data_IF_213347166624
#
_entry.id   IF_213347166624
#
_cell.length_a   1.000
_cell.length_b   1.000
_cell.length_c   1.000
_cell.angle_alpha   90.00
_cell.angle_beta   90.00
_cell.angle_gamma   90.00
#
_symmetry.space_group_name_H-M   'P 1'
#
loop_
_entity.id
_entity.type
_entity.pdbx_description
1 polymer ?
#
# COMPACT_ATOMS: atom_id res chain seq x y z
N UNK A 1 -11.79 -0.86 0.01
CA UNK A 1 -11.21 0.57 0.14
C UNK A 1 -10.16 1.05 0.21
N UNK A 2 -10.26 1.18 1.22
CA UNK A 2 -8.76 2.10 2.18
C UNK A 2 -7.68 1.52 1.20
N UNK A 3 -7.30 0.23 1.65
CA UNK A 3 -6.39 -0.58 1.23
C UNK A 3 -6.21 -0.22 -0.09
N UNK A 4 -6.90 -0.73 -1.34
CA UNK A 4 -7.09 -0.30 -2.54
C UNK A 4 -6.71 0.67 -2.99
N UNK A 5 -7.42 1.96 -2.54
CA UNK A 5 -7.10 3.23 -2.59
C UNK A 5 -5.80 3.78 -2.10
N UNK A 6 -5.91 3.62 -0.98
CA UNK A 6 -4.48 4.30 0.03
C UNK A 6 -3.60 3.91 -0.57
N UNK A 7 -3.02 2.36 -0.47
CA UNK A 7 -1.65 1.99 -0.37
C UNK A 7 -1.50 1.46 -2.15
N UNK A 8 -2.36 1.24 -1.96
CA UNK A 8 -2.41 -0.35 -3.75
C UNK A 8 -2.06 0.95 -4.58
N UNK A 9 -3.36 2.00 -5.22
CA UNK A 9 -3.90 2.93 -5.96
C UNK A 9 -2.35 3.73 -6.53
N UNK A 10 -2.26 4.41 -5.01
CA UNK A 10 -1.68 6.12 -4.76
C UNK A 10 0.09 5.26 -3.99
N UNK A 11 0.29 4.43 -3.99
CA UNK A 11 1.37 3.80 -3.41
C UNK A 11 2.16 2.70 -4.33
N UNK A 12 1.92 1.27 -4.28
CA UNK A 12 2.62 0.63 -5.01
C UNK A 12 2.37 0.28 -6.19
N UNK A 13 1.09 1.03 -6.84
CA UNK A 13 1.32 1.29 -8.28
C UNK A 13 2.04 2.10 -9.05
N UNK A 14 3.38 3.12 -7.62
CA UNK A 14 4.11 3.93 -8.75
C UNK A 14 5.20 2.41 -8.95
N UNK A 15 5.47 1.89 -8.04
CA UNK A 15 6.46 0.33 -7.57
C UNK A 15 6.45 -0.19 -9.41
N UNK A 16 4.67 -0.70 -9.75
CA UNK A 16 4.41 -1.49 -10.63
C UNK A 16 5.02 -0.80 -12.08
N UNK A 17 4.63 0.66 -11.86
CA UNK A 17 4.54 1.27 -12.90
C UNK A 17 6.22 2.42 -13.52
N UNK A 18 7.18 2.02 -12.56
CA UNK A 18 8.67 2.46 -12.16
C UNK A 18 8.96 2.62 -13.81
N UNK A 19 9.52 1.69 -14.01
CA UNK A 19 10.20 1.21 -15.17
C UNK A 19 9.48 2.43 -16.60
N UNK A 20 8.49 2.11 -16.48
CA UNK A 20 7.64 2.88 -17.71
C UNK A 20 7.57 4.27 -17.42
N UNK A 21 7.40 5.00 -16.26
CA UNK A 21 7.23 6.14 -15.92
C UNK A 21 8.64 6.55 -16.48
N UNK A 22 9.65 5.88 -16.35
CA UNK A 22 11.55 6.85 -15.92
C UNK A 22 11.46 7.09 -17.76
N UNK A 23 10.80 5.80 -18.10
CA UNK A 23 11.36 6.00 -19.97
C UNK A 23 10.45 6.65 -20.64
N UNK A 24 9.66 7.04 -20.27
CA UNK A 24 8.08 7.75 -21.00
C UNK A 24 8.68 8.80 -20.79
N UNK A 25 9.17 9.46 -19.08
CA UNK A 25 9.16 10.80 -19.24
C UNK A 25 10.85 11.37 -19.09
N UNK A 26 11.59 10.35 -20.07
CA UNK A 26 12.49 10.55 -20.14
C UNK A 26 13.74 10.74 -18.94
N UNK A 27 13.23 10.03 -17.48
CA UNK A 27 14.01 10.64 -16.07
C UNK A 27 14.82 9.47 -15.67
N UNK A 28 15.87 10.01 -14.97
CA UNK A 28 17.17 9.30 -14.50
C UNK A 28 16.36 8.69 -13.43
N UNK A 29 16.99 7.20 -12.67
CA UNK A 29 16.46 6.30 -11.87
C UNK A 29 16.75 7.47 -10.29
N UNK A 30 17.74 8.05 -10.13
CA UNK A 30 17.41 8.59 -9.40
C UNK A 30 16.42 9.58 -9.10
N UNK A 31 15.70 10.54 -9.97
CA UNK A 31 14.92 11.30 -10.10
C UNK A 31 13.70 10.55 -9.88
N UNK A 32 13.47 9.72 -10.52
CA UNK A 32 12.22 8.43 -10.50
C UNK A 32 11.94 8.13 -9.23
N UNK A 33 12.90 7.44 -8.00
CA UNK A 33 13.41 7.48 -6.85
C UNK A 33 13.40 8.10 -5.53
N UNK A 34 13.43 9.87 -6.28
CA UNK A 34 13.20 11.10 -5.06
C UNK A 34 11.08 11.34 -5.85
N UNK A 35 10.59 10.80 -6.59
CA UNK A 35 9.34 11.04 -6.83
C UNK A 35 8.58 10.16 -6.05
N UNK A 36 9.27 8.56 -6.02
CA UNK A 36 8.50 7.60 -4.95
C UNK A 36 8.96 7.60 -3.27
N UNK A 37 10.02 8.23 -3.25
CA UNK A 37 10.22 9.15 -1.90
C UNK A 37 9.17 10.09 -1.35
N UNK A 38 9.37 10.86 -2.27
CA UNK A 38 8.19 12.20 -1.95
C UNK A 38 6.51 11.44 -1.40
N UNK A 39 6.07 10.69 -2.38
CA UNK A 39 5.10 10.35 -1.82
C UNK A 39 5.14 9.50 -0.60
N UNK A 40 6.11 8.69 -0.18
CA UNK A 40 6.38 8.09 1.11
C UNK A 40 6.44 9.09 2.21
N UNK A 41 7.00 9.90 2.06
CA UNK A 41 7.40 11.39 2.96
C UNK A 41 6.16 12.10 3.19
N UNK A 42 5.34 12.33 2.45
CA UNK A 42 4.03 12.82 2.03
C UNK A 42 3.10 11.67 3.29
N UNK A 43 3.10 10.40 2.78
CA UNK A 43 2.30 9.68 3.84
C UNK A 43 2.52 9.59 5.27
N UNK A 44 4.03 9.39 5.57
CA UNK A 44 4.95 10.27 6.88
C UNK A 44 4.04 11.51 7.76
N UNK A 45 4.10 11.95 6.95
CA UNK A 45 3.64 13.68 7.32
C UNK A 45 2.26 13.38 7.50
N UNK A 46 1.46 13.26 6.47
CA UNK A 46 -0.28 12.75 6.73
C UNK A 46 -0.48 11.88 7.83
N UNK A 47 0.59 10.86 8.18
CA UNK A 47 0.49 10.02 9.76
C UNK A 47 0.45 10.80 10.95
N UNK A 48 1.28 11.97 11.14
CA UNK A 48 1.19 12.59 11.71
C UNK A 48 0.02 13.50 11.91
N UNK A 49 -0.16 14.11 10.77
CA UNK A 49 -1.44 15.26 10.94
C UNK A 49 -2.80 14.26 11.25
N UNK A 50 -2.94 13.29 10.95
CA UNK A 50 -3.78 12.34 11.37
C UNK A 50 -4.30 12.15 12.93
N UNK A 51 -2.68 11.81 13.04
CA UNK A 51 -2.52 11.54 14.74
C UNK A 51 -3.07 12.62 15.27
N UNK A 52 -2.59 13.93 15.00
CA UNK A 52 -3.52 15.24 15.50
C UNK A 52 -5.09 15.70 15.40
N UNK A 53 -5.02 15.34 13.95
CA UNK A 53 -7.07 15.28 13.76
C UNK A 53 -7.70 14.72 14.55
N UNK A 54 -7.69 13.53 14.67
CA UNK A 54 -8.34 12.64 15.11
C UNK A 54 -8.80 12.77 16.47
N UNK A 55 -8.38 13.65 17.37
CA UNK A 55 -8.39 13.62 18.75
C UNK A 55 -9.63 15.15 18.65
N UNK A 56 -9.69 15.57 17.36
CA UNK A 56 -10.92 16.88 17.09
C UNK A 56 -11.72 16.40 16.27
N UNK A 57 -11.28 15.78 14.86
CA UNK A 57 -12.49 14.99 14.21
C UNK A 57 -13.30 13.63 14.42
N UNK A 58 -13.81 13.22 13.50
CA UNK A 58 -14.35 12.20 13.21
C UNK A 58 -13.79 11.50 12.59
N UNK A 59 -13.44 10.25 13.01
CA UNK A 59 -12.63 9.40 12.08
C UNK A 59 -13.67 9.12 10.80
N UNK A 60 -14.54 8.99 10.56
CA UNK A 60 -15.42 9.19 8.89
C UNK A 60 -14.73 10.10 8.37
N UNK A 61 -14.94 11.35 9.13
CA UNK A 61 -14.33 12.74 8.44
C UNK A 61 -12.96 12.53 7.80
N UNK A 62 -12.39 12.06 8.47
CA UNK A 62 -10.56 12.00 8.27
C UNK A 62 -10.66 11.10 6.90
N UNK A 63 -11.00 10.00 7.12
CA UNK A 63 -11.81 9.03 5.89
C UNK A 63 -12.26 9.25 4.75
N UNK A 64 -12.74 10.45 4.72
CA UNK A 64 -13.00 11.12 3.80
C UNK A 64 -12.63 12.00 2.77
N UNK A 65 -11.66 12.75 4.15
CA UNK A 65 -11.14 13.76 3.45
C UNK A 65 -9.67 13.25 2.72
N UNK A 66 -9.50 11.84 3.18
CA UNK A 66 -8.03 11.11 2.76
C UNK A 66 -8.58 10.73 1.06
N UNK A 67 -9.69 10.24 1.14
CA UNK A 67 -10.59 9.62 -0.56
C UNK A 67 -10.19 10.61 -1.10
N UNK A 68 -11.12 11.90 -1.14
CA UNK A 68 -10.32 13.01 -1.78
C UNK A 68 -9.41 13.37 -2.25
N UNK A 69 -8.10 13.30 -1.49
CA UNK A 69 -7.18 13.80 -1.79
C UNK A 69 -6.60 12.47 -2.65
N UNK A 70 -6.27 11.20 -1.78
CA UNK A 70 -6.14 10.44 -2.58
C UNK A 70 -7.00 10.16 -4.44
N UNK A 71 -8.28 10.60 -4.36
CA UNK A 71 -8.48 10.99 -5.82
C UNK A 71 -8.19 12.00 -6.62
N UNK A 72 -7.95 12.98 -5.86
CA UNK A 72 -7.33 14.40 -6.11
C UNK A 72 -6.00 14.00 -6.90
N UNK A 73 -5.20 13.03 -6.47
CA UNK A 73 -3.55 13.25 -6.63
C UNK A 73 -3.32 11.95 -7.62
N UNK A 74 -4.44 10.89 -7.81
CA UNK A 74 -4.50 9.95 -8.79
C UNK A 74 -4.95 10.67 -10.26
N UNK A 75 -5.75 11.49 -9.90
CA UNK A 75 -6.29 12.37 -11.12
C UNK A 75 -5.01 13.47 -11.69
N UNK A 76 -4.25 14.02 -10.99
CA UNK A 76 -3.06 14.73 -11.24
C UNK A 76 -2.19 13.75 -11.89
N UNK A 77 -2.16 12.59 -11.74
CA UNK A 77 -0.70 11.87 -12.08
C UNK A 77 -1.80 11.43 -13.73
N UNK A 78 -3.05 11.30 -13.67
CA UNK A 78 -3.64 10.72 -14.91
C UNK A 78 -3.21 11.40 -16.15
N UNK A 79 -2.66 12.75 -15.64
CA UNK A 79 -3.14 14.01 -16.67
C UNK A 79 -1.65 14.70 -16.81
N UNK A 80 -0.57 13.88 -15.99
CA UNK A 80 0.99 14.03 -15.65
C UNK A 80 1.82 14.09 -16.85
N UNK A 81 2.14 14.88 -18.16
CA UNK A 81 2.94 14.90 -18.93
C UNK A 81 4.26 15.65 -18.43
N UNK A 82 4.08 15.75 -17.45
CA UNK A 82 5.89 15.90 -16.49
C UNK A 82 5.75 15.33 -15.06
N UNK A 83 7.16 15.36 -14.90
CA UNK A 83 7.76 14.47 -13.90
C UNK A 83 7.39 15.64 -12.63
N UNK A 84 7.06 17.31 -12.38
CA UNK A 84 6.37 17.74 -11.36
C UNK A 84 5.11 17.77 -11.29
N UNK A 85 4.59 17.38 -12.36
CA UNK A 85 2.84 17.44 -11.81
C UNK A 85 2.53 15.61 -11.58
N UNK A 86 3.07 14.82 -12.18
CA UNK A 86 3.30 13.69 -11.18
C UNK A 86 3.44 13.46 -10.01
N UNK A 87 4.58 14.28 -9.66
CA UNK A 87 5.62 14.27 -8.01
C UNK A 87 3.91 14.60 -6.91
N UNK A 88 3.71 15.95 -7.72
CA UNK A 88 2.71 16.79 -6.80
C UNK A 88 1.40 15.93 -6.88
N UNK A 89 0.81 14.47 -7.89
CA UNK A 89 -0.38 13.95 -7.97
C UNK A 89 -0.14 12.70 -6.77
N UNK A 90 1.24 12.28 -6.65
CA UNK A 90 1.84 11.00 -5.74
C UNK A 90 1.58 11.78 -4.46
N UNK A 91 2.38 12.89 -4.16
CA UNK A 91 2.41 13.81 -3.34
C UNK A 91 0.85 13.34 -2.02
N UNK A 92 0.13 13.82 -3.00
CA UNK A 92 -1.18 14.18 -3.11
C UNK A 92 -1.65 13.08 -2.41
N UNK A 93 -1.61 12.08 -3.39
CA UNK A 93 -1.78 10.57 -3.06
C UNK A 93 -1.24 10.28 -1.83
N UNK A 94 -0.57 10.03 -1.58
CA UNK A 94 0.63 10.19 -0.20
C UNK A 94 -0.29 10.65 1.15
N UNK A 95 0.03 11.59 1.03
CA UNK A 95 -1.03 11.97 2.14
C UNK A 95 -2.69 11.27 2.49
N UNK A 96 -3.72 11.19 0.96
CA UNK A 96 -4.50 10.82 0.87
C UNK A 96 -4.43 9.69 1.77
N UNK A 97 -3.65 8.90 1.37
CA UNK A 97 -3.33 7.53 1.83
C UNK A 97 -2.93 7.09 2.99
N UNK A 98 -2.40 7.96 3.86
CA UNK A 98 -2.45 8.47 5.47
C UNK A 98 -3.81 8.32 6.20
N UNK A 99 -4.81 9.07 5.33
CA UNK A 99 -5.81 9.44 5.99
C UNK A 99 -6.90 8.61 5.65
N UNK A 100 -6.75 7.80 4.90
CA UNK A 100 -7.69 6.69 4.49
C UNK A 100 -7.19 5.12 5.30
N UNK A 101 -5.73 5.50 5.58
CA UNK A 101 -5.41 3.91 6.30
C UNK A 101 -5.25 4.38 7.85
N UNK A 102 -4.96 5.17 8.49
CA UNK A 102 -4.87 5.16 9.97
C UNK A 102 -6.13 5.22 10.45
N UNK A 103 -7.43 5.82 9.95
CA UNK A 103 -8.60 5.62 11.02
C UNK A 103 -9.09 4.21 10.76
N UNK A 104 -8.54 3.45 9.47
CA UNK A 104 -9.67 2.06 8.69
C UNK A 104 -9.59 0.65 9.68
N UNK A 105 -8.62 0.78 10.18
CA UNK A 105 -8.63 -0.39 11.29
C UNK A 105 -9.60 -0.41 12.38
N UNK A 106 -9.64 1.03 13.17
CA UNK A 106 -10.62 1.42 13.95
C UNK A 106 -11.88 1.20 13.63
N UNK A 107 -12.23 1.97 12.49
CA UNK A 107 -13.76 1.87 11.77
C UNK A 107 -14.42 0.18 11.50
N UNK A 108 -13.09 -0.11 10.78
CA UNK A 108 -13.89 -1.96 10.82
C UNK A 108 -13.77 -2.51 11.92
N UNK A 109 -12.88 -2.62 12.89
CA UNK A 109 -13.19 -3.26 14.07
C UNK A 109 -14.63 -2.86 14.67
N UNK A 110 -14.66 -1.40 15.23
CA UNK A 110 -16.51 -1.22 15.10
C UNK A 110 -17.50 -1.25 14.56
N UNK A 111 -17.08 -1.93 13.91
CA UNK A 111 -18.62 -2.19 12.47
C UNK A 111 -18.66 -3.67 12.84
N UNK A 112 -17.58 -4.47 13.27
CA UNK A 112 -17.79 -6.17 13.72
C UNK A 112 -18.22 -6.09 15.08
N UNK A 113 -19.00 -7.66 15.51
CA UNK A 113 -18.60 -8.12 17.18
C UNK A 113 -17.33 -8.30 17.09
N UNK A 114 -17.37 -8.19 18.95
CA UNK A 114 -16.38 -8.33 19.46
C UNK A 114 -15.37 -9.70 19.01
N UNK A 115 -16.14 -10.46 18.91
CA UNK A 115 -15.36 -11.95 18.67
C UNK A 115 -14.65 -12.21 17.08
N UNK A 116 -15.37 -11.01 16.22
CA UNK A 116 -14.54 -10.61 15.11
C UNK A 116 -13.97 -9.75 14.35
N UNK A 117 -13.51 -9.05 15.17
CA UNK A 117 -12.69 -8.10 14.91
C UNK A 117 -11.48 -8.38 14.35
N UNK A 118 -10.94 -9.04 14.70
CA UNK A 118 -9.75 -9.64 14.09
C UNK A 118 -9.42 -9.77 12.86
N UNK A 119 -10.88 -10.34 11.78
CA UNK A 119 -11.56 -10.69 10.45
C UNK A 119 -11.81 -9.59 9.82
N UNK A 120 -11.81 -8.13 10.70
CA UNK A 120 -12.17 -6.61 9.71
C UNK A 120 -10.49 -6.24 9.40
N UNK A 121 -9.38 -6.74 10.16
CA UNK A 121 -7.88 -6.10 10.44
C UNK A 121 -7.63 -7.43 8.53
N UNK A 122 -8.11 -8.28 8.98
CA UNK A 122 -7.74 -9.22 7.94
C UNK A 122 -8.16 -8.78 6.11
N UNK A 123 -9.34 -8.30 6.53
CA UNK A 123 -10.31 -7.61 5.12
C UNK A 123 -9.82 -6.63 4.98
N UNK A 124 -8.85 -5.29 5.71
CA UNK A 124 -8.13 -4.49 4.95
C UNK A 124 -6.99 -4.83 4.27
N UNK A 125 -6.19 -6.24 4.62
CA UNK A 125 -5.00 -6.12 3.97
C UNK A 125 -5.28 -6.75 2.41
N UNK A 126 -6.40 -7.65 2.78
CA UNK A 126 -6.81 -7.98 1.16
C UNK A 126 -7.06 -7.55 0.24
N UNK A 127 -7.65 -6.01 0.82
CA UNK A 127 -8.38 -5.28 -0.11
C UNK A 127 -6.99 -3.93 -0.72
N UNK A 128 -5.66 -4.21 0.20
CA UNK A 128 -4.57 -3.91 -0.06
C UNK A 128 -3.77 -5.04 -1.46
N UNK A 129 -4.13 -6.00 -1.48
CA UNK A 129 -3.86 -7.29 -2.08
C UNK A 129 -4.60 -7.62 -3.68
N UNK A 130 -6.00 -7.17 -3.39
CA UNK A 130 -6.64 -6.92 -4.41
C UNK A 130 -6.35 -5.46 -5.42
N UNK A 131 -6.44 -4.93 -5.16
CA UNK A 131 -5.61 -3.89 -5.16
C UNK A 131 -4.21 -3.67 -6.38
N UNK A 132 -3.42 -4.74 -5.39
CA UNK A 132 -1.86 -4.68 -6.05
C UNK A 132 -2.66 -5.79 -7.77
N UNK A 133 -3.55 -6.91 -7.65
CA UNK A 133 -3.24 -7.58 -8.39
C UNK A 133 -4.37 -6.63 -9.54
N UNK A 134 -5.32 -5.81 -9.14
CA UNK A 134 -5.60 -4.90 -10.35
C UNK A 134 -4.85 -4.38 -11.18
N UNK A 135 -3.77 -3.62 -10.51
CA UNK A 135 -2.85 -2.58 -11.25
C UNK A 135 -1.66 -3.56 -11.54
N UNK A 136 -1.39 -4.19 -10.96
CA UNK A 136 -0.28 -5.41 -11.86
C UNK A 136 -1.12 -5.97 -13.23
N UNK A 137 -2.11 -6.02 -13.24
CA UNK A 137 -2.18 -7.20 -14.38
C UNK A 137 -2.53 -6.23 -15.24
N UNK A 138 -3.56 -5.29 -14.60
CA UNK A 138 -3.84 -4.27 -15.77
C UNK A 138 -2.39 -3.17 -16.15
N UNK A 139 -1.69 -2.91 -15.71
CA UNK A 139 0.07 -2.15 -16.02
C UNK A 139 0.49 -3.46 -16.85
N UNK A 140 0.36 -4.65 -16.67
CA UNK A 140 1.20 -5.69 -17.30
C UNK A 140 0.58 -5.54 -18.98
N UNK A 141 -1.00 -5.99 -18.92
CA UNK A 141 -1.88 -5.68 -20.21
C UNK A 141 -1.35 -4.43 -20.91
N UNK A 142 -1.84 -3.15 -20.34
CA UNK A 142 -1.50 -2.28 -21.41
C UNK A 142 -0.41 -1.90 -22.03
N UNK A 143 0.44 -2.05 -20.83
CA UNK A 143 2.32 -2.10 -21.29
C UNK A 143 2.77 -3.05 -22.71
N UNK A 144 2.06 -4.10 -22.85
CA UNK A 144 2.66 -5.01 -23.51
C UNK A 144 1.91 -4.81 -24.90
N UNK A 145 0.40 -3.81 -25.24
CA UNK A 145 -0.26 -3.68 -26.00
C UNK A 145 0.02 -2.15 -26.57
N UNK A 146 0.42 -0.88 -25.61
CA UNK A 146 0.49 0.09 -25.87
C UNK A 146 2.19 0.85 -25.55
N UNK A 147 2.85 -0.17 -25.22
CA UNK A 147 4.19 0.41 -24.57
C UNK A 147 4.09 1.12 -23.36
N UNK A 148 5.08 1.82 -22.70
CA UNK A 148 5.34 2.37 -21.81
C UNK A 148 4.56 3.44 -21.63
N UNK A 149 4.13 4.02 -22.43
CA UNK A 149 3.19 5.69 -22.47
C UNK A 149 2.00 5.17 -22.15
N UNK A 150 1.59 3.45 -21.87
CA UNK A 150 0.41 3.30 -21.47
C UNK A 150 -0.09 3.52 -19.88
N UNK A 151 1.12 3.88 -19.10
CA UNK A 151 1.24 3.93 -17.55
C UNK A 151 0.07 5.32 -17.50
N UNK A 152 0.18 6.29 -18.02
CA UNK A 152 -1.05 7.11 -18.06
C UNK A 152 -2.45 6.82 -18.34
N UNK A 153 -2.89 5.73 -19.10
CA UNK A 153 -4.25 5.10 -18.80
C UNK A 153 -4.45 4.63 -17.39
N UNK A 154 -3.66 3.88 -17.24
CA UNK A 154 -3.17 3.12 -16.08
C UNK A 154 -3.47 4.38 -14.61
N UNK A 155 -3.09 4.93 -14.93
CA UNK A 155 -3.42 6.02 -13.61
C UNK A 155 -4.82 6.64 -14.00
N UNK A 156 -5.14 6.47 -15.07
CA UNK A 156 -6.79 7.30 -15.81
C UNK A 156 -7.97 5.86 -15.12
N UNK A 157 -7.58 5.13 -14.89
CA UNK A 157 -8.38 3.95 -14.40
C UNK A 157 -8.39 3.69 -13.30
N UNK A 158 -7.41 4.05 -12.58
CA UNK A 158 -7.03 3.95 -11.16
C UNK A 158 -7.96 5.36 -10.72
N UNK A 159 -7.93 6.41 -11.03
CA UNK A 159 -8.45 7.62 -10.59
C UNK A 159 -10.18 7.27 -10.98
N UNK A 160 -10.55 6.67 -12.07
CA UNK A 160 -12.08 6.26 -12.34
C UNK A 160 -13.07 5.92 -11.19
N UNK A 161 -11.99 4.94 -10.49
CA UNK A 161 -12.25 3.57 -10.20
C UNK A 161 -12.57 4.66 -8.38
N UNK A 162 -11.27 5.18 -8.24
CA UNK A 162 -11.25 6.14 -6.76
C UNK A 162 -12.24 6.86 -6.70
N UNK A 163 -12.58 7.82 -7.96
CA UNK A 163 -14.02 8.70 -8.23
C UNK A 163 -15.16 7.99 -8.09
N UNK A 164 -15.27 6.98 -8.47
CA UNK A 164 -16.67 5.87 -8.12
C UNK A 164 -16.70 5.52 -6.52
N UNK A 165 -15.78 4.89 -5.94
CA UNK A 165 -15.56 4.57 -4.62
C UNK A 165 -15.82 6.12 -3.93
N UNK A 166 -15.30 6.99 -4.09
CA UNK A 166 -15.54 8.62 -3.49
C UNK A 166 -17.02 8.58 -3.57
N UNK A 167 -17.63 8.86 -4.78
CA UNK A 167 -19.07 8.83 -4.97
C UNK A 167 -20.48 7.64 -3.77
N UNK A 168 -19.44 6.25 -4.19
CA UNK A 168 -20.02 5.79 -3.49
C UNK A 168 -20.02 5.58 -1.80
N UNK A 169 -19.07 5.97 -1.42
CA UNK A 169 -18.74 6.45 -0.07
C UNK A 169 -19.45 7.41 0.36
N UNK A 170 -19.35 8.27 -0.21
CA UNK A 170 -20.16 9.65 0.25
C UNK A 170 -21.71 9.28 0.52
N UNK A 171 -22.26 8.50 -0.90
CA UNK A 171 -23.51 8.54 -0.68
C UNK A 171 -24.33 7.36 0.42
N UNK A 172 -23.19 6.21 0.63
CA UNK A 172 -23.79 5.46 1.81
C UNK A 172 -23.20 5.78 3.22
N UNK A 173 -22.59 6.66 3.33
CA UNK A 173 -22.04 7.26 4.67
C UNK A 173 -22.67 7.90 5.38
N UNK A 174 -23.81 8.84 4.46
CA UNK A 174 -24.23 10.51 4.46
C UNK A 174 -25.51 9.57 5.55
N UNK A 175 -25.65 8.51 5.57
CA UNK A 175 -27.09 7.99 6.48
C UNK A 175 -26.85 7.17 7.47
N UNK A 176 -25.12 6.91 8.02
CA UNK A 176 -24.90 6.75 9.13
C UNK A 176 -24.76 7.51 10.43
N UNK A 177 -25.59 7.44 11.35
CA UNK A 177 -25.32 8.05 12.17
C UNK A 177 -24.11 7.57 13.14
N UNK A 178 -23.00 8.39 13.30
CA UNK A 178 -21.72 7.47 14.19
C UNK A 178 -21.92 7.81 14.91
N UNK A 179 -21.89 6.57 15.59
CA UNK A 179 -21.82 6.21 17.87
C UNK A 179 -21.24 7.57 17.97
N UNK A 180 -21.52 7.57 19.15
CA UNK A 180 -20.93 8.70 19.49
C UNK A 180 -19.76 8.48 20.11
N UNK A 181 -18.35 9.24 19.83
CA UNK A 181 -17.18 9.34 20.19
C UNK A 181 -16.84 8.20 21.54
N UNK A 182 -16.56 7.16 20.97
CA UNK A 182 -15.81 6.15 22.05
C UNK A 182 -14.69 7.03 22.27
N UNK A 183 -14.45 8.01 23.06
CA UNK A 183 -13.42 8.20 23.32
C UNK A 183 -11.78 8.07 23.89
N UNK A 184 -11.57 6.57 22.65
CA UNK A 184 -9.86 6.19 22.64
C UNK A 184 -9.22 7.53 22.35
N UNK A 185 -8.45 8.75 23.00
CA UNK A 185 -7.58 9.26 23.54
C UNK A 185 -6.98 8.67 22.39
N UNK A 186 -6.28 8.90 20.89
CA UNK A 186 -5.58 8.14 20.20
C UNK A 186 -3.74 8.76 21.58
N UNK A 187 -3.14 7.67 22.30
CA UNK A 187 -2.45 8.05 23.48
C UNK A 187 -1.48 8.50 23.45
N UNK A 188 -0.63 9.03 21.78
CA UNK A 188 0.04 9.36 21.57
C UNK A 188 1.48 8.77 21.38
N UNK A 189 2.78 9.05 22.06
CA UNK A 189 4.09 8.67 21.94
C UNK A 189 4.04 8.04 23.50
N UNK A 190 3.38 8.87 24.69
CA UNK A 190 3.12 8.35 25.93
C UNK A 190 2.38 7.21 26.26
N UNK A 191 1.24 6.63 25.63
CA UNK A 191 0.83 5.46 25.44
C UNK A 191 1.83 4.23 25.16
N UNK A 192 2.67 4.51 23.96
CA UNK A 192 3.74 3.45 23.49
C UNK A 192 5.32 3.40 24.18
N UNK A 193 5.33 4.62 25.41
CA UNK A 193 6.29 4.34 26.24
C UNK A 193 5.72 3.79 27.49
N UNK A 194 4.50 3.43 27.38
CA UNK A 194 4.04 2.46 28.44
C UNK A 194 4.39 1.16 28.15
N UNK A 195 4.34 0.81 26.68
CA UNK A 195 4.64 -0.78 26.73
C UNK A 195 5.63 -1.77 26.64
N UNK A 196 5.82 -2.09 26.89
CA UNK A 196 7.29 -3.52 27.43
C UNK A 196 7.73 -3.67 26.52
N UNK A 197 8.85 -3.50 26.02
CA UNK A 197 9.48 -3.45 25.10
C UNK A 197 9.20 -2.70 23.63
N UNK A 198 8.68 -1.93 23.57
CA UNK A 198 8.66 -0.61 22.85
C UNK A 198 9.62 0.04 21.60
N UNK A 199 10.68 -0.13 22.52
CA UNK A 199 11.73 0.39 21.79
C UNK A 199 12.57 -0.92 20.43
N UNK A 200 12.60 -1.62 20.72
CA UNK A 200 12.81 -2.97 19.82
C UNK A 200 11.98 -2.59 18.73
N UNK A 201 10.56 -3.14 19.35
CA UNK A 201 9.55 -3.47 18.23
C UNK A 201 9.82 -2.13 17.24
N UNK A 202 10.11 -0.94 17.72
CA UNK A 202 9.93 0.60 17.00
C UNK A 202 11.18 0.15 15.67
N UNK A 203 12.07 -0.43 16.04
CA UNK A 203 13.43 -0.64 15.75
C UNK A 203 13.71 -1.61 14.51
N UNK A 204 12.50 -2.56 14.71
CA UNK A 204 12.19 -4.03 13.72
C UNK A 204 11.33 -3.40 12.88
N UNK A 205 9.94 -2.76 13.31
CA UNK A 205 9.37 -1.78 12.18
C UNK A 205 9.99 -1.21 11.46
N UNK A 206 10.83 -0.13 12.03
CA UNK A 206 11.55 0.84 10.91
C UNK A 206 12.43 0.28 9.50
N UNK A 207 13.14 -0.86 10.53
CA UNK A 207 14.08 -1.79 9.40
C UNK A 207 13.11 -2.49 8.08
N UNK A 208 12.36 -3.59 9.20
CA UNK A 208 10.95 -4.08 8.29
C UNK A 208 10.42 -2.56 6.75
N UNK A 209 9.85 -1.24 7.82
CA UNK A 209 9.35 -0.04 6.40
C UNK A 209 10.38 0.32 5.43
N UNK A 210 11.65 0.23 5.98
CA UNK A 210 12.63 0.33 5.10
C UNK A 210 13.16 -0.17 4.03
N UNK A 211 13.13 -1.82 4.31
CA UNK A 211 13.27 -2.91 3.92
C UNK A 211 12.03 -2.65 2.46
N UNK A 212 10.80 -3.01 2.78
CA UNK A 212 9.78 -3.29 2.42
C UNK A 212 9.48 -1.74 0.81
N UNK A 213 9.62 -0.82 1.45
CA UNK A 213 9.63 0.32 0.74
C UNK A 213 10.90 0.41 -0.20
N UNK A 214 12.03 -0.16 -0.48
CA UNK A 214 13.25 -0.71 -1.21
C UNK A 214 12.69 -1.74 -2.44
N UNK A 215 12.07 -2.66 -1.74
CA UNK A 215 11.53 -3.89 -2.11
C UNK A 215 10.62 -3.87 -3.50
N UNK A 216 9.16 -3.23 -2.69
CA UNK A 216 7.99 -2.49 -3.76
C UNK A 216 8.31 -1.39 -4.57
N UNK A 217 9.24 -0.65 -4.21
CA UNK A 217 9.92 0.76 -5.04
C UNK A 217 10.51 -0.08 -6.33
N UNK A 218 11.47 -0.82 -6.25
CA UNK A 218 12.16 -1.43 -6.98
C UNK A 218 12.37 -2.97 -7.74
N UNK A 219 11.21 -3.43 -7.30
CA UNK A 219 10.91 -5.04 -7.40
C UNK A 219 10.35 -4.79 -9.30
N UNK A 220 9.42 -4.25 -9.89
CA UNK A 220 9.58 -4.30 -11.38
C UNK A 220 10.61 -4.20 -12.17
N UNK A 221 11.65 -2.84 -11.63
CA UNK A 221 12.73 -2.47 -11.99
C UNK A 221 13.76 -3.93 -12.01
N UNK A 222 14.09 -4.21 -10.87
CA UNK A 222 15.19 -5.20 -10.82
C UNK A 222 15.13 -6.46 -11.77
N UNK A 223 13.55 -7.09 -12.03
CA UNK A 223 13.12 -8.04 -12.49
C UNK A 223 13.14 -7.26 -14.62
N UNK A 224 12.93 -6.22 -15.16
CA UNK A 224 13.19 -6.05 -16.14
C UNK A 224 14.30 -5.71 -16.28
N UNK A 225 14.98 -4.25 -15.79
CA UNK A 225 16.31 -3.54 -16.22
C UNK A 225 17.40 -4.53 -16.21
N UNK A 226 17.79 -5.22 -14.35
CA UNK A 226 18.73 -6.33 -14.30
C UNK A 226 18.65 -7.37 -14.57
N UNK A 227 17.40 -8.17 -14.84
CA UNK A 227 17.05 -9.66 -15.31
C UNK A 227 16.32 -10.17 -16.38
N UNK A 228 16.08 -8.83 -17.12
CA UNK A 228 16.07 -8.90 -18.52
C UNK A 228 14.22 -9.71 -18.57
N UNK A 229 13.75 -9.68 -17.88
CA UNK A 229 12.48 -10.03 -17.64
C UNK A 229 11.30 -9.15 -18.60
N UNK A 230 10.36 -9.83 -19.23
CA UNK A 230 9.33 -9.20 -20.50
C UNK A 230 8.68 -8.20 -19.28
N UNK A 231 8.21 -7.32 -19.79
CA UNK A 231 6.68 -6.87 -18.78
C UNK A 231 5.83 -7.27 -18.31
N UNK A 232 5.05 -8.59 -19.34
CA UNK A 232 4.33 -9.80 -18.83
C UNK A 232 4.59 -10.52 -17.52
N UNK A 233 5.81 -10.85 -17.30
CA UNK A 233 6.51 -11.52 -16.62
C UNK A 233 6.53 -10.77 -15.55
N UNK A 234 7.21 -9.75 -14.98
CA UNK A 234 7.35 -8.89 -14.44
C UNK A 234 6.16 -8.44 -13.52
N UNK A 235 4.73 -8.14 -14.47
CA UNK A 235 3.78 -8.18 -13.58
C UNK A 235 3.06 -9.35 -13.41
N UNK A 236 3.46 -10.07 -13.73
CA UNK A 236 2.72 -11.94 -13.10
C UNK A 236 3.77 -11.88 -11.99
N UNK A 237 4.75 -11.62 -11.20
CA UNK A 237 5.44 -11.48 -9.87
C UNK A 237 4.03 -10.85 -9.39
N UNK A 238 4.49 -9.06 -9.64
CA UNK A 238 3.76 -8.38 -8.62
C UNK A 238 2.02 -9.32 -8.80
N UNK A 239 1.75 -9.59 -9.42
CA UNK A 239 0.19 -10.38 -9.44
C UNK A 239 -0.14 -11.34 -8.66
N UNK A 240 1.16 -12.26 -8.55
CA UNK A 240 0.94 -12.99 -7.45
C UNK A 240 1.16 -12.81 -5.93
N UNK A 241 2.03 -12.25 -6.23
CA UNK A 241 2.70 -11.40 -4.29
C UNK A 241 0.93 -10.94 -4.33
N UNK A 242 0.59 -10.21 -5.16
CA UNK A 242 -0.68 -9.47 -4.63
C UNK A 242 -2.10 -10.67 -3.92
N UNK A 243 -2.13 -11.54 -5.12
CA UNK A 243 -2.35 -12.66 -4.62
C UNK A 243 -2.40 -13.27 -3.51
N UNK A 244 -1.81 -13.23 -2.98
CA UNK A 244 -0.92 -14.16 -1.83
C UNK A 244 -0.98 -13.30 -0.52
N UNK A 245 -0.93 -11.88 -0.65
CA UNK A 245 -1.70 -10.53 0.20
C UNK A 245 -2.70 -11.19 0.61
N UNK A 246 -4.09 -11.06 -0.49
CA UNK A 246 -5.13 -11.88 -0.10
C UNK A 246 -5.22 -12.67 1.02
N UNK A 247 -4.62 -13.43 0.77
CA UNK A 247 -4.22 -14.81 1.86
C UNK A 247 -3.70 -14.89 3.67
N UNK A 248 -2.81 -14.30 3.02
CA UNK A 248 -1.53 -13.91 3.79
C UNK A 248 -2.22 -13.62 5.29
N UNK A 249 -2.81 -12.60 5.77
CA UNK A 249 -3.48 -12.16 6.90
C UNK A 249 -4.24 -13.49 7.91
N UNK A 250 -5.26 -14.32 7.23
CA UNK A 250 -5.71 -15.09 7.92
C UNK A 250 -5.06 -16.16 8.39
N UNK A 251 -3.52 -16.52 7.39
CA UNK A 251 -2.98 -17.42 7.21
C UNK A 251 -2.03 -17.58 8.85
N UNK A 252 -1.53 -16.47 8.50
CA UNK A 252 -0.68 -16.24 9.83
C UNK A 252 -1.21 -15.79 11.18
N UNK A 253 -2.40 -15.28 11.14
CA UNK A 253 -3.73 -15.64 12.21
C UNK A 253 -3.62 -16.55 12.61
N UNK A 254 -3.63 -18.20 12.06
CA UNK A 254 -4.09 -19.20 12.33
C UNK A 254 -2.64 -19.28 12.70
N UNK A 255 -1.54 -19.48 12.25
CA UNK A 255 -0.33 -19.40 12.51
C UNK A 255 -0.10 -19.18 14.11
N UNK A 256 -0.53 -17.81 14.42
CA UNK A 256 0.22 -16.76 15.74
C UNK A 256 -0.85 -17.72 16.44
N UNK A 257 -1.92 -17.95 16.35
CA UNK A 257 -2.87 -18.65 17.71
C UNK A 257 -1.72 -19.88 17.97
N UNK A 258 -1.36 -20.58 17.36
CA UNK A 258 -0.50 -21.83 17.14
C UNK A 258 0.79 -21.79 18.33
N UNK A 259 2.08 -20.80 17.79
CA UNK A 259 3.09 -20.25 17.83
C UNK A 259 3.38 -19.47 19.34
N UNK A 260 2.07 -18.68 19.03
CA UNK A 260 2.20 -17.18 20.01
C UNK A 260 2.96 -16.08 18.70
N UNK A 261 2.50 -14.86 18.97
CA UNK A 261 2.27 -14.10 18.03
C UNK A 261 3.91 -13.19 18.00
N UNK A 262 4.83 -13.59 18.64
CA UNK A 262 6.16 -12.89 19.23
C UNK A 262 6.80 -14.25 18.09
N UNK A 263 6.61 -15.65 17.97
CA UNK A 263 7.84 -15.98 17.58
C UNK A 263 7.39 -16.45 15.93
N UNK A 264 5.49 -15.72 15.62
CA UNK A 264 5.27 -15.71 14.21
C UNK A 264 5.96 -14.12 13.82
N UNK A 265 5.92 -13.31 14.43
CA UNK A 265 6.61 -11.77 13.89
C UNK A 265 8.38 -12.11 13.27
N UNK A 266 8.64 -13.19 14.48
CA UNK A 266 10.33 -13.06 14.59
C UNK A 266 10.25 -13.84 13.07
N UNK A 267 9.53 -15.15 12.59
CA UNK A 267 10.00 -15.82 11.53
C UNK A 267 9.89 -15.19 10.26
N UNK A 268 8.65 -14.50 10.79
CA UNK A 268 8.45 -14.02 9.34
C UNK A 268 9.35 -12.19 8.58
N UNK A 269 9.98 -11.71 9.99
CA UNK A 269 11.22 -10.45 9.77
C UNK A 269 12.19 -11.90 9.70
N UNK A 270 12.64 -12.94 10.18
CA UNK A 270 13.48 -13.74 9.66
C UNK A 270 13.95 -14.00 8.32
N UNK A 271 12.65 -14.17 7.04
CA UNK A 271 12.30 -14.69 5.83
C UNK A 271 12.22 -13.78 5.20
N UNK A 272 11.69 -12.55 5.41
CA UNK A 272 12.05 -11.16 4.80
C UNK A 272 13.81 -11.42 3.91
N UNK A 273 14.65 -11.01 4.22
CA UNK A 273 15.66 -11.02 3.45
C UNK A 273 16.01 -12.72 2.70
N UNK A 274 15.50 -13.71 3.26
CA UNK A 274 16.10 -15.40 2.20
C UNK A 274 14.85 -14.86 1.02
N UNK A 275 13.42 -14.24 1.52
CA UNK A 275 12.77 -14.11 0.17
C UNK A 275 13.36 -13.17 -0.75
N UNK A 276 13.88 -11.80 -0.58
CA UNK A 276 14.58 -10.83 -1.13
C UNK A 276 15.75 -11.37 -2.00
N UNK A 277 16.64 -12.34 -1.25
CA UNK A 277 17.66 -12.69 -1.95
C UNK A 277 17.47 -13.64 -2.94
N UNK A 278 16.48 -14.45 -3.14
CA UNK A 278 16.02 -15.37 -3.79
C UNK A 278 15.43 -14.43 -4.72
N UNK A 279 14.65 -13.38 -4.90
CA UNK A 279 13.96 -12.39 -5.89
C UNK A 279 15.00 -11.61 -6.67
N UNK A 280 16.35 -11.23 -6.20
CA UNK A 280 17.29 -10.65 -6.54
C UNK A 280 18.67 -11.26 -7.42
N UNK A 281 18.20 -12.72 -7.33
CA UNK A 281 19.01 -13.67 -8.34
C UNK A 281 18.03 -13.54 -9.61
N UNK A 282 16.93 -13.04 -9.86
CA UNK A 282 16.67 -12.82 -10.98
C UNK A 282 16.15 -13.99 -11.94
N UNK A 283 16.34 -15.31 -10.95
CA UNK A 283 16.16 -16.73 -11.89
C UNK A 283 14.70 -16.97 -11.73
N UNK A 284 13.68 -16.81 -13.02
CA UNK A 284 12.43 -17.00 -13.27
C UNK A 284 11.27 -17.70 -12.14
N UNK A 285 11.75 -18.99 -12.04
CA UNK A 285 10.83 -20.07 -11.17
C UNK A 285 10.92 -19.44 -9.39
N UNK A 286 12.22 -19.57 -9.30
CA UNK A 286 12.46 -18.98 -7.65
C UNK A 286 11.59 -17.56 -7.95
N UNK A 287 12.29 -16.59 -8.34
CA UNK A 287 11.49 -15.12 -8.22
C UNK A 287 9.99 -15.25 -8.02
N UNK A 288 9.60 -15.92 -8.95
CA UNK A 288 7.68 -16.40 -8.94
C UNK A 288 7.50 -16.89 -7.66
N UNK A 289 8.41 -17.69 -7.46
CA UNK A 289 7.52 -18.40 -6.33
C UNK A 289 8.02 -17.39 -4.77
N UNK A 290 9.12 -16.91 -4.83
CA UNK A 290 9.48 -15.94 -3.79
C UNK A 290 8.44 -14.69 -3.61
N UNK A 291 8.20 -14.14 -5.05
CA UNK A 291 6.96 -13.19 -4.90
C UNK A 291 5.80 -13.49 -4.06
N UNK A 292 4.97 -14.96 -4.51
CA UNK A 292 4.46 -15.25 -3.54
C UNK A 292 4.60 -15.27 -1.93
N UNK A 293 5.61 -16.21 -2.04
CA UNK A 293 5.91 -16.32 -0.44
C UNK A 293 6.62 -14.47 0.30
N UNK A 294 6.53 -13.77 -0.40
CA UNK A 294 6.83 -11.97 0.18
C UNK A 294 5.18 -11.43 0.27
N UNK A 295 4.28 -11.80 -0.67
CA UNK A 295 2.89 -11.29 -0.53
C UNK A 295 2.34 -11.95 0.88
N UNK A 296 2.57 -13.36 1.15
CA UNK A 296 2.38 -13.65 2.65
C UNK A 296 2.92 -13.52 3.41
N UNK A 297 3.99 -12.66 3.72
CA UNK A 297 4.97 -12.10 4.43
C UNK A 297 4.71 -10.64 4.84
N UNK A 298 4.03 -10.17 3.49
CA UNK A 298 3.45 -8.35 3.32
C UNK A 298 2.34 -8.53 4.62
N UNK A 299 1.74 -9.13 4.75
CA UNK A 299 -0.03 -9.39 5.53
C UNK A 299 0.20 -9.55 6.73
#
# INVERSE_FOLDING_TARGET
LAGAVGHSFGRFGYGVLYPALRDDLGITNTFAGFIGSANVAAYLVGTLIVAWVTSRLRLLTVMKAGLVMATLGLFFASIASEPVLLATGLILAGLGGAFLWIPAPVIAADALPEDKRHLAVGLLGSGIGLGIVFVSTLSGWLRDVEGDSAWSAVYSTKFSIALILLLLFTLVVRHRQESPKTGGRFGGFDSLKKMTGWKPLIIAYSIFGFMYLLVLGYFTTRLEDDSGWVTSESALAFTLMGIAMIFGAPFFTSISKRFGVRNTLALCFAMWPVVITIILTGVYVPALVASILLGFLFS
#
